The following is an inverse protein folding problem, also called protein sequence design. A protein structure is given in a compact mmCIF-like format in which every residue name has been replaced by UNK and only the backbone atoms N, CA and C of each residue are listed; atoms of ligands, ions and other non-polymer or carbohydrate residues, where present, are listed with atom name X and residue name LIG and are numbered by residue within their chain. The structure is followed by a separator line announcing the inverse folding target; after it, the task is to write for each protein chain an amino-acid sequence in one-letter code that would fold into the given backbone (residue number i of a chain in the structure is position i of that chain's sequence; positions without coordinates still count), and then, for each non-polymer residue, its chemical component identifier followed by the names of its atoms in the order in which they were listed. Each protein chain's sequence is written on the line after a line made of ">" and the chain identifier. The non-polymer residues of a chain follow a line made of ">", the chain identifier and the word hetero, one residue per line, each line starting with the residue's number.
data_IF_968600827786
#
_entry.id   IF_968600827786
#
_cell.length_a   1.000
_cell.length_b   1.000
_cell.length_c   1.000
_cell.angle_alpha   90.00
_cell.angle_beta   90.00
_cell.angle_gamma   90.00
#
_symmetry.space_group_name_H-M   'P 1'
#
loop_
_entity.id
_entity.type
_entity.pdbx_description
1 polymer ?
#
# COMPACT_ATOMS: atom_id res chain seq x y z
N UNK A 1 44.91 40.99 -5.77
CA UNK A 1 43.83 41.14 -4.77
C UNK A 1 42.49 40.43 -5.44
N UNK A 2 41.92 38.95 -5.00
CA UNK A 2 41.04 38.67 -5.99
C UNK A 2 40.09 37.58 -4.39
N UNK A 3 39.47 37.88 -3.83
CA UNK A 3 38.98 36.98 -2.47
C UNK A 3 37.71 35.98 -3.61
N UNK A 4 37.53 34.70 -3.51
CA UNK A 4 37.19 33.73 -3.96
C UNK A 4 35.73 33.16 -3.18
N UNK A 5 34.54 33.45 -3.65
CA UNK A 5 33.37 32.81 -3.31
C UNK A 5 33.57 31.38 -3.44
N UNK A 6 33.85 30.88 -2.40
CA UNK A 6 32.99 29.53 -2.90
C UNK A 6 32.06 28.81 -1.82
N UNK A 7 30.92 29.24 -1.55
CA UNK A 7 30.00 28.84 -0.55
C UNK A 7 28.53 28.37 -0.99
N UNK A 8 27.93 27.00 -0.80
CA UNK A 8 26.19 26.74 -1.38
C UNK A 8 26.74 25.43 -2.56
N UNK A 9 26.79 24.50 -2.12
CA UNK A 9 26.08 23.17 -2.70
C UNK A 9 25.52 22.01 -1.93
N UNK A 10 25.66 22.40 -0.30
CA UNK A 10 25.40 21.32 0.67
C UNK A 10 24.16 20.69 0.86
N UNK A 11 23.53 22.04 0.26
CA UNK A 11 21.89 22.19 1.46
C UNK A 11 20.36 20.89 0.51
N UNK A 12 20.23 20.69 -0.90
CA UNK A 12 20.01 20.10 -1.39
C UNK A 12 19.51 19.03 -0.71
N UNK A 13 20.58 17.84 -0.43
CA UNK A 13 20.57 16.32 -0.67
C UNK A 13 19.50 16.07 0.72
N UNK A 14 19.58 16.80 1.70
CA UNK A 14 19.04 16.75 3.12
C UNK A 14 17.72 17.22 2.88
N UNK A 15 16.93 17.86 2.26
CA UNK A 15 15.41 17.58 1.85
C UNK A 15 14.77 16.53 1.33
N UNK A 16 15.65 15.72 0.74
CA UNK A 16 14.77 14.95 -0.34
C UNK A 16 14.79 13.51 0.52
N UNK A 17 15.75 13.52 1.95
CA UNK A 17 15.58 12.35 2.65
C UNK A 17 14.63 12.61 3.82
N UNK A 18 14.09 13.98 4.03
CA UNK A 18 13.13 14.08 5.00
C UNK A 18 11.85 14.12 4.50
N UNK A 19 11.83 14.18 3.29
CA UNK A 19 10.30 14.07 2.15
C UNK A 19 10.32 12.73 2.17
N UNK A 20 10.92 11.77 1.80
CA UNK A 20 10.61 10.65 1.81
C UNK A 20 10.56 9.51 2.78
N UNK A 21 11.01 9.75 4.30
CA UNK A 21 10.74 9.47 5.52
C UNK A 21 9.00 9.89 5.84
N UNK A 22 8.78 11.31 5.90
CA UNK A 22 7.64 11.73 5.92
C UNK A 22 6.50 10.92 5.07
N UNK A 23 6.57 10.95 3.56
CA UNK A 23 6.04 9.72 3.45
C UNK A 23 5.84 8.44 3.28
N UNK A 24 6.46 7.83 3.88
CA UNK A 24 6.48 6.47 4.40
C UNK A 24 6.05 5.60 5.73
N UNK A 25 5.63 7.27 6.73
CA UNK A 25 5.11 7.37 7.77
C UNK A 25 3.53 7.84 7.62
N UNK A 26 3.19 8.32 6.41
CA UNK A 26 1.80 8.31 6.01
C UNK A 26 0.75 7.57 5.90
N UNK A 27 -0.36 7.14 6.03
CA UNK A 27 -1.34 6.20 5.72
C UNK A 27 -1.62 6.34 3.96
N UNK A 28 -1.54 5.29 3.41
CA UNK A 28 -1.54 5.41 2.00
C UNK A 28 -3.44 5.73 1.61
N UNK A 29 -4.00 4.96 2.63
CA UNK A 29 -5.16 5.03 2.91
C UNK A 29 -5.65 4.56 4.47
N UNK A 30 -7.12 5.58 4.65
CA UNK A 30 -7.39 4.81 5.93
C UNK A 30 -8.87 4.54 6.26
N UNK A 31 -9.13 3.97 6.71
CA UNK A 31 -10.74 3.11 7.02
C UNK A 31 -11.21 3.08 8.67
N UNK A 32 -12.46 3.92 8.24
CA UNK A 32 -13.32 3.23 9.77
C UNK A 32 -14.26 2.13 10.11
N UNK A 33 -13.75 1.42 10.54
CA UNK A 33 -14.80 0.00 10.76
C UNK A 33 -16.01 0.55 11.97
N UNK A 34 -16.98 -0.50 11.81
CA UNK A 34 -18.22 -0.13 12.25
C UNK A 34 -18.08 0.04 13.81
N UNK A 35 -17.47 -0.52 14.11
CA UNK A 35 -17.11 -0.22 15.48
C UNK A 35 -16.35 0.76 16.20
N UNK A 36 -16.11 1.97 14.75
CA UNK A 36 -15.47 3.30 15.21
C UNK A 36 -14.02 3.15 14.89
N UNK A 37 -13.35 2.00 15.13
CA UNK A 37 -11.89 2.53 14.90
C UNK A 37 -11.33 2.31 13.75
N UNK A 38 -10.29 3.28 13.09
CA UNK A 38 -9.67 3.57 12.55
C UNK A 38 -8.56 2.45 12.33
N UNK A 39 -8.67 2.28 10.80
CA UNK A 39 -7.59 1.29 10.35
C UNK A 39 -6.41 2.15 9.02
N UNK A 40 -5.49 2.16 9.29
CA UNK A 40 -4.66 2.93 7.85
C UNK A 40 -3.60 1.59 7.47
N UNK A 41 -3.27 2.15 5.93
CA UNK A 41 -2.51 1.06 4.80
C UNK A 41 -1.38 1.77 4.91
N UNK A 42 -0.21 1.23 5.79
CA UNK A 42 1.11 1.99 5.93
C UNK A 42 2.16 1.25 4.99
N UNK A 43 2.70 1.81 3.75
CA UNK A 43 3.53 1.19 2.74
C UNK A 43 4.72 2.22 3.23
N UNK A 44 6.02 1.18 3.73
CA UNK A 44 7.56 2.21 3.54
C UNK A 44 7.77 2.02 2.70
N UNK A 45 8.45 2.75 2.52
CA UNK A 45 10.06 3.49 1.35
C UNK A 45 10.58 2.27 1.22
N UNK A 46 11.37 1.08 2.09
CA UNK A 46 11.90 0.01 1.97
C UNK A 46 10.72 -1.22 0.88
N UNK A 47 9.93 -1.41 1.24
CA UNK A 47 8.67 -2.16 0.74
C UNK A 47 8.46 -1.59 -0.37
N UNK A 48 8.27 -0.52 -0.83
CA UNK A 48 7.90 -0.34 -1.98
C UNK A 48 8.84 -0.19 -3.01
N UNK A 49 10.34 0.49 -2.70
CA UNK A 49 11.45 0.43 -3.54
C UNK A 49 11.76 -1.21 -3.89
N UNK A 50 11.80 -1.78 -3.27
CA UNK A 50 11.52 -3.44 -3.47
C UNK A 50 10.94 -3.53 -4.74
N UNK A 51 9.61 -2.90 -4.94
CA UNK A 51 9.01 -3.52 -5.80
C UNK A 51 9.46 -3.22 -7.05
N UNK A 52 9.30 -4.42 -8.18
CA UNK A 52 9.42 -3.31 -9.48
C UNK A 52 8.68 -1.73 -10.48
N UNK A 53 9.26 -1.05 -10.66
CA UNK A 53 8.43 -0.23 -11.63
C UNK A 53 7.74 -0.59 -12.60
N UNK A 54 6.31 0.34 -12.66
CA UNK A 54 5.50 -0.10 -13.45
C UNK A 54 4.62 1.02 -13.60
N UNK A 55 3.92 1.09 -14.92
CA UNK A 55 2.93 2.27 -15.14
C UNK A 55 1.66 1.34 -15.96
N UNK A 56 0.35 1.39 -15.90
CA UNK A 56 -0.27 1.11 -16.92
C UNK A 56 -0.35 1.25 -18.45
N UNK A 57 0.49 2.21 -18.96
CA UNK A 57 0.60 2.69 -20.04
C UNK A 57 1.36 1.73 -20.39
N UNK A 58 2.53 0.73 -19.95
CA UNK A 58 3.45 -0.01 -19.91
C UNK A 58 3.45 -1.72 -20.17
N UNK A 59 1.36 -1.62 -20.34
CA UNK A 59 0.79 -2.78 -20.51
C UNK A 59 1.13 -3.83 -19.13
N UNK A 60 0.86 -5.16 -19.44
CA UNK A 60 0.61 -5.94 -18.09
C UNK A 60 1.70 -5.94 -16.99
N UNK A 61 0.99 -5.70 -15.72
CA UNK A 61 1.83 -5.29 -14.62
C UNK A 61 2.95 -6.43 -14.10
N UNK A 62 3.67 -6.54 -13.39
CA UNK A 62 4.81 -7.51 -13.01
C UNK A 62 4.36 -8.38 -12.09
N UNK A 63 3.39 -8.31 -11.47
CA UNK A 63 2.65 -8.55 -10.53
C UNK A 63 1.23 -9.40 -11.46
N UNK A 64 1.02 -10.62 -11.67
CA UNK A 64 -0.78 -10.24 -12.88
C UNK A 64 -1.67 -10.44 -12.06
N UNK A 65 -2.85 -10.11 -12.31
CA UNK A 65 -4.25 -9.52 -11.39
C UNK A 65 -4.28 -11.04 -10.64
N UNK A 66 -4.78 -12.30 -11.50
CA UNK A 66 -5.02 -13.32 -10.61
C UNK A 66 -3.54 -14.01 -9.34
N UNK A 67 -2.75 -13.82 -10.10
CA UNK A 67 -1.54 -14.07 -8.61
C UNK A 67 -2.11 -12.72 -7.44
N UNK A 68 -2.33 -11.94 -7.66
CA UNK A 68 -2.26 -10.32 -6.78
C UNK A 68 -3.40 -11.05 -5.93
N UNK A 69 -4.79 -11.62 -6.67
CA UNK A 69 -5.88 -12.09 -5.95
C UNK A 69 -5.64 -13.31 -5.00
N UNK A 70 -5.11 -14.28 -5.55
CA UNK A 70 -4.65 -15.28 -4.60
C UNK A 70 -3.58 -15.23 -3.55
N UNK A 71 -2.71 -14.54 -3.34
CA UNK A 71 -2.11 -14.00 -2.38
C UNK A 71 -3.10 -12.82 -1.44
N UNK A 72 -4.03 -12.31 -1.77
CA UNK A 72 -4.86 -11.42 -1.21
C UNK A 72 -5.78 -12.40 -0.48
N UNK A 73 -6.24 -13.50 -1.26
CA UNK A 73 -7.33 -14.28 -0.48
C UNK A 73 -6.59 -14.91 0.42
N UNK A 74 -5.84 -15.76 0.73
CA UNK A 74 -4.53 -16.62 1.35
C UNK A 74 -4.22 -15.91 2.41
N UNK A 75 -4.17 -14.58 2.21
CA UNK A 75 -3.97 -14.03 3.57
C UNK A 75 -5.25 -13.54 4.56
N UNK A 76 -6.38 -13.00 3.66
CA UNK A 76 -6.86 -12.87 4.42
C UNK A 76 -8.32 -14.02 5.05
N UNK A 77 -7.76 -15.23 4.16
CA UNK A 77 -8.58 -16.53 4.86
C UNK A 77 -7.77 -16.74 6.42
N UNK A 78 -6.56 -16.49 6.44
CA UNK A 78 -5.73 -16.48 7.53
C UNK A 78 -6.27 -15.78 8.59
N UNK A 79 -6.22 -14.18 8.23
CA UNK A 79 -6.56 -13.45 8.90
C UNK A 79 -7.49 -12.98 9.64
N UNK A 80 -9.00 -13.60 8.90
CA UNK A 80 -9.86 -13.32 9.17
C UNK A 80 -10.49 -14.54 9.75
N UNK A 81 -9.81 -15.87 10.28
CA UNK A 81 -10.49 -16.89 10.70
C UNK A 81 -11.63 -17.49 11.38
N UNK A 82 -11.74 -16.14 11.94
CA UNK A 82 -12.64 -16.04 12.97
C UNK A 82 -13.99 -15.92 11.64
N UNK A 83 -14.31 -15.85 10.55
CA UNK A 83 -15.18 -15.60 9.74
C UNK A 83 -15.24 -17.20 9.21
N UNK A 84 -16.79 -17.15 8.18
CA UNK A 84 -16.59 -18.57 7.62
C UNK A 84 -15.90 -18.31 6.16
N UNK A 85 -15.68 -17.79 5.73
CA UNK A 85 -14.95 -17.23 4.81
C UNK A 85 -14.67 -15.47 4.36
N UNK A 86 -14.49 -15.66 3.21
CA UNK A 86 -14.17 -14.11 2.55
C UNK A 86 -14.24 -13.97 1.10
N UNK A 87 -15.50 -13.34 0.89
CA UNK A 87 -15.66 -12.78 -0.62
C UNK A 87 -14.76 -11.66 -1.11
N UNK A 88 -14.38 -11.39 -2.07
CA UNK A 88 -13.32 -10.20 -2.54
C UNK A 88 -14.67 -9.44 -3.51
N UNK A 89 -14.65 -8.28 -2.47
CA UNK A 89 -15.19 -7.19 -2.92
C UNK A 89 -15.13 -6.30 -4.47
N UNK A 90 -13.51 -6.15 -4.41
CA UNK A 90 -13.14 -4.62 -5.44
C UNK A 90 -11.80 -5.62 -5.35
N UNK A 91 -11.31 -5.06 -6.15
CA UNK A 91 -9.53 -4.93 -6.75
C UNK A 91 -9.01 -3.61 -7.55
N UNK A 92 -8.61 -2.81 -6.69
CA UNK A 92 -8.04 -1.80 -7.51
C UNK A 92 -6.55 -1.41 -7.59
N UNK A 93 -5.80 -0.79 -8.79
CA UNK A 93 -4.56 -0.61 -9.21
C UNK A 93 -4.23 0.86 -8.53
N UNK A 94 -3.32 1.17 -7.59
CA UNK A 94 -3.36 2.28 -7.11
C UNK A 94 -1.94 3.28 -7.25
N UNK A 95 -1.67 3.90 -7.71
CA UNK A 95 -0.27 4.70 -7.56
C UNK A 95 0.42 4.90 -6.39
N UNK A 96 1.21 4.81 -5.60
CA UNK A 96 2.02 5.40 -4.79
C UNK A 96 2.08 6.51 -4.22
N UNK A 97 2.04 7.52 -5.01
CA UNK A 97 1.67 8.58 -4.70
C UNK A 97 2.60 9.44 -3.97
N UNK A 98 3.53 9.30 -3.61
CA UNK A 98 5.01 9.92 -3.45
C UNK A 98 6.00 10.02 -4.16
N UNK A 99 6.86 11.19 -4.00
CA UNK A 99 7.68 11.55 -5.10
C UNK A 99 8.54 10.72 -5.73
N UNK A 100 9.07 9.83 -4.75
CA UNK A 100 10.05 8.82 -4.71
C UNK A 100 9.58 7.74 -3.86
N UNK A 101 9.90 6.22 -4.46
CA UNK A 101 10.34 6.17 -5.84
C UNK A 101 9.53 6.28 -6.83
N UNK A 102 9.96 6.57 -8.22
CA UNK A 102 8.75 6.97 -9.30
C UNK A 102 8.43 5.23 -9.54
N UNK A 103 6.64 5.77 -10.40
CA UNK A 103 6.99 4.68 -10.97
C UNK A 103 6.28 3.31 -10.34
N UNK A 104 5.68 3.58 -9.08
CA UNK A 104 5.18 2.45 -7.74
C UNK A 104 3.92 2.69 -7.76
N UNK A 105 3.40 0.88 -8.05
CA UNK A 105 2.03 0.85 -8.00
C UNK A 105 1.80 -0.41 -7.45
N UNK A 106 0.57 -0.63 -6.51
CA UNK A 106 0.47 -1.50 -6.31
C UNK A 106 -0.77 -1.87 -6.08
N UNK A 107 -1.81 -3.12 -5.55
CA UNK A 107 -3.20 -3.48 -5.68
C UNK A 107 -3.44 -3.26 -4.71
N UNK A 108 -4.92 -2.64 -4.41
CA UNK A 108 -5.82 -2.94 -2.86
C UNK A 108 -7.00 -4.22 -3.08
N UNK A 109 -6.91 -4.80 -2.21
CA UNK A 109 -8.04 -5.60 -2.30
C UNK A 109 -9.01 -5.47 -1.18
N UNK A 110 -10.38 -5.67 -1.60
CA UNK A 110 -11.66 -5.54 -0.55
C UNK A 110 -12.29 -6.43 -0.49
N UNK A 111 -12.27 -7.02 0.71
CA UNK A 111 -13.21 -8.10 1.08
C UNK A 111 -14.39 -8.03 1.66
N UNK A 112 -15.50 -8.58 1.48
CA UNK A 112 -16.63 -9.34 2.74
C UNK A 112 -16.63 -10.25 3.47
N UNK A 113 -16.43 -10.25 4.51
CA UNK A 113 -16.54 -11.51 5.60
C UNK A 113 -17.72 -12.07 5.17
N UNK A 114 -17.41 -13.56 5.08
CA UNK A 114 -18.60 -14.80 5.47
C UNK A 114 -19.40 -14.70 6.55
N UNK A 115 -20.23 -14.70 7.02
CA UNK A 115 -21.14 -15.27 8.14
C UNK A 115 -22.49 -15.93 8.36
N UNK A 116 -22.49 -16.99 8.33
CA UNK A 116 -23.35 -17.83 8.29
C UNK A 116 -24.18 -17.97 6.67
N UNK A 117 -22.88 -17.85 6.01
CA UNK A 117 -23.44 -17.86 4.37
C UNK A 117 -23.68 -16.70 3.88
N UNK A 118 -24.06 -15.17 4.76
CA UNK A 118 -24.10 -13.74 4.27
C UNK A 118 -23.13 -13.24 4.47
N UNK A 119 -22.53 -12.64 3.35
CA UNK A 119 -21.44 -11.60 3.10
C UNK A 119 -21.70 -10.55 3.74
N UNK A 120 -20.95 -9.81 4.69
CA UNK A 120 -20.82 -8.64 5.74
C UNK A 120 -20.53 -7.68 4.76
N UNK A 121 -21.10 -6.80 4.26
CA UNK A 121 -20.88 -5.28 3.54
C UNK A 121 -20.61 -4.28 4.19
N UNK A 122 -19.52 -4.75 5.04
CA UNK A 122 -19.01 -3.54 6.24
C UNK A 122 -17.15 -3.24 6.15
N UNK A 123 -16.82 -1.63 5.91
CA UNK A 123 -15.95 -1.36 5.84
C UNK A 123 -14.30 -2.30 6.65
N UNK A 124 -13.31 -1.92 6.45
CA UNK A 124 -12.35 -2.26 7.28
C UNK A 124 -11.64 -3.14 6.78
N UNK A 125 -12.19 -4.19 5.87
CA UNK A 125 -11.71 -5.81 5.71
C UNK A 125 -11.00 -5.66 4.21
N UNK A 126 -9.46 -5.36 3.97
CA UNK A 126 -8.82 -4.96 2.70
C UNK A 126 -7.42 -5.52 2.93
N UNK A 127 -6.47 -5.33 2.03
CA UNK A 127 -4.91 -5.91 2.17
C UNK A 127 -4.63 -5.20 0.88
N UNK A 128 -2.90 -4.56 1.06
CA UNK A 128 -2.03 -4.31 -0.06
C UNK A 128 -1.28 -5.41 -0.31
N UNK A 129 -1.31 -5.31 -2.02
CA UNK A 129 0.00 -6.63 -2.48
C UNK A 129 0.48 -5.93 -3.47
N UNK A 130 1.80 -5.46 -3.05
CA UNK A 130 2.70 -5.21 -3.84
C UNK A 130 3.55 -5.75 -5.37
N UNK A 131 3.79 -5.13 -6.31
CA UNK A 131 3.83 -5.98 -7.96
C UNK A 131 5.19 -6.70 -7.64
N UNK A 132 5.76 -6.88 -6.41
CA UNK A 132 6.81 -8.13 -5.93
C UNK A 132 5.71 -9.17 -5.28
N UNK A 133 4.81 -8.84 -5.11
CA UNK A 133 4.00 -10.17 -4.01
C UNK A 133 3.79 -9.65 -2.55
N UNK A 134 4.61 -8.68 -2.21
CA UNK A 134 4.45 -8.21 -0.50
C UNK A 134 3.04 -8.05 -0.45
N UNK A 135 2.41 -8.35 1.01
CA UNK A 135 1.04 -8.35 1.44
C UNK A 135 1.70 -7.44 2.58
N UNK A 136 0.72 -6.47 2.81
CA UNK A 136 0.62 -5.76 3.43
C UNK A 136 -0.96 -5.27 3.86
N UNK A 137 -0.91 -5.97 5.51
CA UNK A 137 -2.61 -5.72 6.09
C UNK A 137 -2.48 -4.32 7.24
N UNK A 138 -3.41 -3.70 7.13
CA UNK A 138 -4.12 -2.47 7.73
C UNK A 138 -3.18 -2.94 9.14
N UNK A 139 -3.14 -1.77 9.55
CA UNK A 139 -3.29 -1.54 11.02
C UNK A 139 -3.70 -0.24 11.76
N UNK A 140 -4.01 -0.63 13.36
CA UNK A 140 -5.09 0.22 13.70
C UNK A 140 -4.39 1.84 13.99
N UNK A 141 -4.61 3.43 13.35
CA UNK A 141 -4.46 4.34 13.63
C UNK A 141 -5.04 4.72 15.04
N UNK A 142 -3.60 5.12 16.44
CA UNK A 142 -4.77 5.69 17.73
C UNK A 142 -5.02 7.09 17.01
#
# INVERSE_FOLDING_TARGET
>A
MHVLFIAISLLSASQVFAQEQSCGSQAMMTMTKADGAKLGLFISFAQISGSPPWTPEAGEPPLPLSKALQLATEWAKKEYKRFDGVQVRSINVTAYGCPAPKDRWYYTVHFAPIMDTIPLLVPGYFVAVLMDGTIIGPTTVK
#
